data_IF_240049263646
#
_entry.id   IF_240049263646
#
_cell.length_a   1.000
_cell.length_b   1.000
_cell.length_c   1.000
_cell.angle_alpha   90.00
_cell.angle_beta   90.00
_cell.angle_gamma   90.00
#
_symmetry.space_group_name_H-M   'P 1'
#
loop_
_entity.id
_entity.type
_entity.pdbx_description
1 polymer ?
#
# COMPACT_ATOMS: atom_id res chain seq x y z
N UNK A 1 -21.03 -18.68 14.53
CA UNK A 1 -19.90 -18.90 13.67
C UNK A 1 -20.50 -18.41 12.39
N UNK A 2 -21.06 -19.59 12.08
CA UNK A 2 -22.10 -19.61 10.49
C UNK A 2 -22.64 -18.23 10.07
N UNK A 3 -23.63 -17.66 10.87
CA UNK A 3 -24.36 -16.53 10.98
C UNK A 3 -23.94 -15.34 10.64
N UNK A 4 -22.57 -14.99 11.56
CA UNK A 4 -21.58 -13.93 11.53
C UNK A 4 -20.93 -13.73 9.87
N UNK A 5 -20.53 -15.09 9.52
CA UNK A 5 -19.91 -14.65 8.48
C UNK A 5 -21.23 -14.87 6.64
N UNK A 6 -22.09 -14.96 7.09
CA UNK A 6 -23.17 -15.16 6.15
C UNK A 6 -23.65 -13.67 6.64
N UNK A 7 -23.97 -12.89 7.45
CA UNK A 7 -24.54 -11.49 7.37
C UNK A 7 -23.06 -10.16 6.63
N UNK A 8 -21.69 -11.11 7.14
CA UNK A 8 -20.69 -9.73 6.69
C UNK A 8 -20.93 -10.51 4.95
N UNK A 9 -21.08 -11.46 4.37
CA UNK A 9 -20.86 -11.53 2.77
C UNK A 9 -22.69 -10.92 2.51
N UNK A 10 -23.45 -11.22 3.08
CA UNK A 10 -24.85 -10.59 3.00
C UNK A 10 -24.56 -9.01 2.47
N UNK A 11 -24.33 -8.37 3.82
CA UNK A 11 -23.90 -7.66 3.71
C UNK A 11 -22.85 -6.48 2.29
N UNK A 12 -21.96 -6.73 2.01
CA UNK A 12 -21.23 -6.94 1.21
C UNK A 12 -21.60 -7.47 -0.19
N UNK A 13 -22.33 -8.11 -0.24
CA UNK A 13 -23.47 -8.50 -1.82
C UNK A 13 -24.07 -7.43 -2.31
N UNK A 14 -25.09 -6.44 -1.09
CA UNK A 14 -26.13 -5.47 -0.86
C UNK A 14 -25.12 -4.30 -1.12
N UNK A 15 -23.73 -4.00 -0.96
CA UNK A 15 -23.25 -2.94 -1.23
C UNK A 15 -22.58 -2.94 -2.48
N UNK A 16 -21.94 -4.05 -2.77
CA UNK A 16 -21.91 -4.36 -4.32
C UNK A 16 -22.96 -3.99 -5.10
N UNK A 17 -24.15 -4.73 -5.25
CA UNK A 17 -25.39 -4.56 -5.66
C UNK A 17 -26.18 -2.42 -6.25
N UNK A 18 -25.60 -1.83 -4.75
CA UNK A 18 -25.79 -0.82 -4.98
C UNK A 18 -24.52 -0.10 -5.69
N UNK A 19 -23.56 -0.22 -5.21
CA UNK A 19 -22.34 -0.12 -6.15
C UNK A 19 -22.87 0.04 -7.64
N UNK A 20 -23.44 -1.54 -8.32
CA UNK A 20 -23.26 -1.39 -9.43
C UNK A 20 -24.43 -0.90 -10.11
N UNK A 21 -25.55 -0.84 -9.65
CA UNK A 21 -26.95 0.09 -9.86
C UNK A 21 -26.14 1.54 -9.73
N UNK A 22 -25.47 2.19 -8.73
CA UNK A 22 -25.13 3.52 -9.24
C UNK A 22 -24.20 3.79 -10.13
N UNK A 23 -23.18 2.72 -10.29
CA UNK A 23 -22.32 2.70 -11.70
C UNK A 23 -23.71 3.03 -13.62
N UNK A 24 -24.58 1.60 -12.79
CA UNK A 24 -25.44 1.78 -14.39
C UNK A 24 -26.28 3.27 -14.70
N UNK A 25 -26.44 3.81 -13.60
CA UNK A 25 -27.42 4.88 -12.88
C UNK A 25 -26.20 6.28 -13.72
N UNK A 26 -24.94 6.38 -13.50
CA UNK A 26 -24.20 7.34 -13.57
C UNK A 26 -23.79 6.76 -15.80
N UNK A 27 -23.18 5.63 -15.95
CA UNK A 27 -23.36 5.58 -17.07
C UNK A 27 -24.39 5.94 -17.68
N UNK A 28 -25.77 5.92 -17.63
CA UNK A 28 -26.87 6.31 -17.97
C UNK A 28 -26.98 7.54 -18.27
N UNK A 29 -26.38 8.30 -17.25
CA UNK A 29 -26.74 9.73 -17.54
C UNK A 29 -25.62 10.22 -18.49
N UNK A 30 -24.46 9.50 -18.33
CA UNK A 30 -23.48 10.01 -19.23
C UNK A 30 -23.68 9.80 -20.96
N UNK A 31 -24.17 8.54 -21.46
CA UNK A 31 -24.33 7.69 -22.86
C UNK A 31 -24.99 8.89 -23.60
N UNK A 32 -25.23 10.30 -23.54
CA UNK A 32 -25.56 11.24 -24.86
C UNK A 32 -24.18 12.00 -25.13
N UNK A 33 -23.29 12.27 -23.67
CA UNK A 33 -22.32 12.92 -24.76
C UNK A 33 -20.93 11.90 -24.79
N UNK A 34 -21.43 10.50 -25.13
CA UNK A 34 -20.19 9.50 -25.54
C UNK A 34 -19.80 10.03 -26.47
N UNK A 35 -18.54 10.29 -27.50
CA UNK A 35 -18.03 10.49 -28.80
C UNK A 35 -18.59 9.36 -29.90
N UNK A 36 -18.58 7.86 -29.11
CA UNK A 36 -19.27 6.86 -30.03
C UNK A 36 -20.72 6.45 -30.21
N UNK A 37 -21.50 7.59 -29.17
CA UNK A 37 -22.88 7.37 -29.47
C UNK A 37 -23.06 8.23 -30.24
N UNK A 38 -22.87 9.81 -29.90
CA UNK A 38 -23.02 10.88 -30.50
C UNK A 38 -22.53 10.09 -32.09
N UNK A 39 -21.56 9.99 -32.51
CA UNK A 39 -21.03 9.09 -33.73
C UNK A 39 -22.12 8.26 -34.86
N UNK A 40 -23.03 7.77 -33.64
CA UNK A 40 -24.37 6.80 -34.18
C UNK A 40 -23.80 5.67 -34.21
N UNK A 41 -21.91 5.05 -34.12
CA UNK A 41 -21.25 3.54 -34.08
C UNK A 41 -21.54 2.87 -33.11
N UNK A 42 -21.95 2.87 -32.14
CA UNK A 42 -22.41 1.56 -30.88
C UNK A 42 -24.13 2.27 -30.32
N UNK A 43 -24.52 0.94 -30.27
CA UNK A 43 -26.06 0.55 -29.87
C UNK A 43 -25.71 0.72 -28.40
N UNK A 44 -26.74 1.50 -27.73
CA UNK A 44 -26.79 1.52 -26.56
C UNK A 44 -26.65 -0.24 -25.63
N UNK A 45 -26.62 -1.74 -26.25
CA UNK A 45 -26.51 -2.42 -25.84
C UNK A 45 -25.13 -2.93 -25.47
N UNK A 46 -24.30 -2.20 -26.96
CA UNK A 46 -22.89 -2.55 -26.90
C UNK A 46 -22.52 -1.87 -25.97
N UNK A 47 -22.35 -0.27 -25.90
CA UNK A 47 -21.92 0.66 -24.27
C UNK A 47 -22.29 0.16 -23.29
N UNK A 48 -23.20 -0.36 -22.92
CA UNK A 48 -23.55 -1.04 -21.24
C UNK A 48 -22.61 -2.42 -21.12
N UNK A 49 -22.55 -3.01 -22.26
CA UNK A 49 -21.85 -4.06 -22.23
C UNK A 49 -20.24 -4.13 -21.92
N UNK A 50 -19.95 -2.94 -22.53
CA UNK A 50 -18.44 -2.45 -22.72
C UNK A 50 -18.29 -1.84 -21.26
N UNK A 51 -19.01 -0.89 -21.05
CA UNK A 51 -18.98 -0.43 -19.67
C UNK A 51 -19.19 -1.28 -18.37
N UNK A 52 -20.03 -2.10 -18.20
CA UNK A 52 -20.19 -3.63 -17.32
C UNK A 52 -19.11 -4.16 -17.81
N UNK A 53 -18.17 -4.25 -18.55
CA UNK A 53 -17.03 -5.45 -18.33
C UNK A 53 -15.61 -4.48 -18.14
N UNK A 54 -15.70 -2.92 -18.92
CA UNK A 54 -14.28 -2.53 -19.05
C UNK A 54 -13.89 -1.79 -17.48
N UNK A 55 -14.87 -1.26 -17.08
CA UNK A 55 -15.45 -0.65 -15.01
C UNK A 55 -14.93 -1.62 -14.85
N UNK A 56 -15.37 -3.03 -13.98
CA UNK A 56 -15.24 -3.61 -13.18
C UNK A 56 -13.31 -4.03 -13.22
N UNK A 57 -13.06 -4.19 -14.34
CA UNK A 57 -11.59 -4.55 -15.24
C UNK A 57 -10.72 -3.67 -14.37
N UNK A 58 -11.06 -1.81 -14.90
CA UNK A 58 -10.34 -0.95 -14.58
C UNK A 58 -10.22 -0.74 -13.09
N UNK A 59 -11.27 -1.07 -12.48
CA UNK A 59 -11.46 -0.95 -10.40
C UNK A 59 -10.33 -2.18 -10.16
N UNK A 60 -10.23 -3.05 -10.77
CA UNK A 60 -9.66 -4.21 -10.21
C UNK A 60 -8.03 -4.22 -10.80
N UNK A 61 -7.80 -3.61 -12.04
CA UNK A 61 -6.20 -3.25 -12.11
C UNK A 61 -5.89 -2.19 -11.13
N UNK A 62 -6.45 -0.78 -10.80
CA UNK A 62 -6.10 -0.13 -9.72
C UNK A 62 -6.22 -0.68 -8.28
N UNK A 63 -7.21 -1.50 -7.86
CA UNK A 63 -7.33 -2.08 -7.04
C UNK A 63 -5.76 -2.97 -6.71
N UNK A 64 -5.10 -3.57 -8.10
CA UNK A 64 -4.62 -4.45 -8.48
C UNK A 64 -2.71 -3.48 -7.60
N UNK A 65 -2.81 -2.30 -8.74
CA UNK A 65 -1.63 -1.04 -8.40
C UNK A 65 -1.89 -1.01 -6.98
N UNK A 66 -2.64 -0.29 -6.32
CA UNK A 66 -2.76 -0.41 -5.00
C UNK A 66 -2.59 -1.14 -4.00
N UNK A 67 -2.66 -2.52 -4.12
CA UNK A 67 -2.42 -3.58 -3.18
C UNK A 67 -1.00 -3.70 -3.57
N UNK A 68 -0.56 -4.40 -4.51
CA UNK A 68 0.65 -4.93 -4.89
C UNK A 68 1.81 -4.21 -4.58
N UNK A 69 1.58 -2.48 -4.16
CA UNK A 69 2.98 -2.14 -3.55
C UNK A 69 3.07 -1.82 -1.80
N UNK A 70 1.82 -2.69 -1.29
CA UNK A 70 1.59 -2.24 0.13
C UNK A 70 2.66 -2.67 1.29
N UNK A 71 3.47 -1.92 1.46
CA UNK A 71 4.69 -2.34 2.19
C UNK A 71 4.43 -2.09 3.57
N UNK A 72 4.43 -2.51 4.83
CA UNK A 72 3.96 -2.16 5.83
C UNK A 72 5.32 -3.00 7.20
N UNK A 73 5.60 -1.81 8.20
CA UNK A 73 6.79 -1.96 8.90
C UNK A 73 6.00 -1.32 10.24
N UNK A 74 6.02 -2.95 10.92
CA UNK A 74 6.04 -2.21 12.81
C UNK A 74 7.39 -2.84 13.46
N UNK A 75 7.75 -2.28 14.12
CA UNK A 75 8.91 -1.89 15.23
C UNK A 75 8.10 -2.23 16.13
N UNK A 76 8.80 -3.54 16.73
CA UNK A 76 8.23 -4.49 17.73
C UNK A 76 9.61 -4.62 18.83
N UNK A 77 9.48 -5.30 20.13
CA UNK A 77 10.45 -4.96 20.94
C UNK A 77 11.56 -6.42 20.71
N UNK A 78 10.66 -7.91 19.69
CA UNK A 78 11.18 -8.76 19.01
C UNK A 78 11.85 -8.51 17.71
N UNK A 79 11.69 -6.92 17.10
CA UNK A 79 12.50 -7.01 15.87
C UNK A 79 11.52 -6.24 14.97
N UNK A 80 11.81 -6.21 13.76
CA UNK A 80 11.46 -5.65 12.67
C UNK A 80 10.41 -6.50 11.84
N UNK A 81 8.95 -6.46 12.00
CA UNK A 81 8.42 -7.28 11.56
C UNK A 81 7.79 -6.08 9.91
N UNK A 82 8.23 -7.13 9.20
CA UNK A 82 8.08 -6.73 7.46
C UNK A 82 7.24 -7.01 6.58
N UNK A 83 5.94 -6.77 6.96
CA UNK A 83 4.58 -7.24 6.44
C UNK A 83 4.68 -6.59 4.87
N UNK A 84 4.93 -7.58 4.15
CA UNK A 84 4.25 -7.20 2.32
C UNK A 84 3.30 -8.24 2.03
N UNK A 85 2.29 -7.33 1.75
CA UNK A 85 0.97 -8.29 0.78
C UNK A 85 1.25 -8.06 -1.11
N UNK A 86 0.93 -9.33 -1.26
CA UNK A 86 1.42 -9.27 -2.61
C UNK A 86 -0.05 -10.04 -3.35
N UNK A 87 -0.22 -10.20 -4.49
CA UNK A 87 -1.26 -10.68 -5.17
C UNK A 87 -1.19 -12.10 -4.95
N UNK A 88 0.05 -12.89 -5.09
CA UNK A 88 0.05 -14.00 -4.73
C UNK A 88 0.29 -14.42 -3.06
N UNK A 89 0.88 -13.26 -2.16
CA UNK A 89 0.73 -14.08 -0.92
C UNK A 89 0.24 -12.42 -0.14
N UNK A 90 -1.19 -12.63 0.19
CA UNK A 90 -1.76 -11.71 1.13
C UNK A 90 -1.48 -11.08 2.17
N UNK A 91 -0.76 -11.67 2.80
CA UNK A 91 0.00 -11.28 3.93
C UNK A 91 1.63 -12.38 3.84
N UNK A 92 2.50 -11.68 3.22
CA UNK A 92 4.01 -12.32 3.63
C UNK A 92 4.70 -11.73 5.05
N UNK A 93 4.88 -11.88 6.07
CA UNK A 93 5.17 -11.40 7.57
C UNK A 93 6.60 -11.65 7.52
N UNK A 94 7.63 -11.03 7.23
CA UNK A 94 9.22 -11.63 7.90
C UNK A 94 9.63 -10.57 9.07
N UNK A 95 10.14 -11.11 9.44
CA UNK A 95 10.30 -11.03 11.35
C UNK A 95 12.12 -10.65 10.86
N UNK A 96 12.69 -9.30 11.20
CA UNK A 96 14.33 -9.12 11.35
C UNK A 96 14.06 -9.36 12.74
N UNK A 97 15.33 -10.22 13.10
CA UNK A 97 16.04 -9.99 14.65
C UNK A 97 16.66 -9.30 14.88
N UNK A 98 16.87 -8.58 15.88
CA UNK A 98 18.09 -7.59 16.04
C UNK A 98 19.31 -7.50 16.16
N UNK A 99 19.64 -9.08 16.30
CA UNK A 99 20.62 -9.84 16.04
C UNK A 99 21.32 -9.57 14.72
N UNK A 100 20.21 -9.85 13.59
CA UNK A 100 20.50 -9.89 12.44
C UNK A 100 20.85 -8.51 11.40
N UNK A 101 20.13 -7.48 12.18
CA UNK A 101 20.88 -6.29 11.86
C UNK A 101 22.52 -5.20 12.05
N UNK A 102 23.09 -5.72 11.01
CA UNK A 102 24.18 -5.45 10.70
C UNK A 102 24.32 -4.11 10.54
N UNK A 103 23.85 -3.55 9.58
CA UNK A 103 23.87 -1.63 9.34
C UNK A 103 21.99 -0.90 9.20
N UNK A 104 22.36 0.02 9.72
CA UNK A 104 20.90 1.18 9.99
C UNK A 104 21.19 2.11 8.91
N UNK A 105 20.78 3.11 7.70
CA UNK A 105 20.87 4.23 7.01
C UNK A 105 19.99 4.52 7.02
N UNK A 106 19.82 6.32 6.80
CA UNK A 106 18.64 7.12 5.90
C UNK A 106 19.07 7.42 4.69
N UNK A 107 18.19 6.63 3.69
CA UNK A 107 18.38 7.51 2.38
C UNK A 107 17.40 8.23 2.01
N UNK A 108 18.01 9.94 1.31
CA UNK A 108 17.16 10.80 1.14
C UNK A 108 16.91 10.91 -0.64
N UNK A 109 15.80 10.58 -1.15
CA UNK A 109 15.81 10.96 -2.44
C UNK A 109 15.20 12.25 -3.24
N UNK A 110 15.95 12.71 -3.85
CA UNK A 110 15.07 14.08 -3.94
C UNK A 110 14.26 13.94 -5.44
N UNK A 111 12.58 14.23 -5.60
CA UNK A 111 12.02 13.99 -6.99
C UNK A 111 12.00 15.25 -7.53
N UNK A 112 12.73 16.63 -7.73
CA UNK A 112 12.76 17.51 -8.17
C UNK A 112 13.85 17.60 -7.86
N UNK A 113 14.69 18.69 -9.24
CA UNK A 113 15.89 19.22 -9.03
C UNK A 113 15.74 20.62 -8.35
N UNK A 114 14.77 21.16 -7.74
CA UNK A 114 14.07 22.10 -6.56
C UNK A 114 14.08 21.39 -5.15
N UNK A 115 14.12 20.08 -4.68
CA UNK A 115 14.06 20.07 -3.81
C UNK A 115 12.95 19.86 -2.91
N UNK A 116 11.81 19.95 -3.70
CA UNK A 116 10.58 20.51 -2.54
C UNK A 116 9.48 19.70 -2.17
N UNK A 117 10.09 18.53 -3.16
CA UNK A 117 8.97 16.87 -2.32
C UNK A 117 11.02 15.66 -2.46
N UNK A 118 11.07 15.64 -1.16
CA UNK A 118 11.94 14.80 -0.77
C UNK A 118 11.65 13.49 -0.10
N UNK A 119 11.43 12.16 -0.79
CA UNK A 119 11.56 11.18 -0.26
C UNK A 119 12.28 10.29 0.52
N UNK A 120 12.09 10.14 2.16
CA UNK A 120 13.22 9.46 3.18
C UNK A 120 12.75 7.89 3.45
N UNK A 121 13.58 7.08 3.36
CA UNK A 121 13.56 5.63 4.12
C UNK A 121 14.56 5.54 4.64
N UNK A 122 14.46 4.42 5.41
CA UNK A 122 15.40 3.86 6.17
C UNK A 122 15.30 2.15 5.24
N UNK A 123 17.04 2.53 4.98
CA UNK A 123 17.99 0.91 4.65
C UNK A 123 17.84 0.03 6.01
N UNK A 124 17.77 -1.54 5.90
CA UNK A 124 18.77 -1.91 7.08
C UNK A 124 19.08 -3.03 5.83
N UNK A 125 20.30 -3.28 6.27
CA UNK A 125 21.36 -4.07 6.15
C UNK A 125 21.70 -5.21 6.46
N UNK A 126 21.17 -6.47 6.35
CA UNK A 126 21.82 -7.69 7.34
C UNK A 126 23.32 -8.27 7.59
N UNK A 127 23.15 -8.90 8.58
CA UNK A 127 24.81 -9.55 8.67
C UNK A 127 25.03 -10.42 7.34
N UNK A 128 23.54 -11.11 6.41
CA UNK A 128 23.92 -12.01 5.26
C UNK A 128 23.99 -11.08 4.06
N UNK A 129 24.03 -9.68 4.33
CA UNK A 129 24.26 -8.67 3.48
C UNK A 129 23.19 -7.71 2.67
N UNK A 130 21.63 -8.33 2.78
CA UNK A 130 20.44 -8.31 2.61
C UNK A 130 19.84 -7.14 2.91
N UNK A 131 19.55 -6.28 1.93
CA UNK A 131 19.33 -5.00 2.06
C UNK A 131 17.97 -4.91 2.07
N UNK A 132 16.85 -4.52 3.13
CA UNK A 132 15.81 -4.24 3.28
C UNK A 132 15.37 -2.51 3.37
N UNK A 133 14.47 -2.31 2.33
CA UNK A 133 13.80 -1.09 2.48
C UNK A 133 12.66 -0.54 2.82
N UNK A 134 12.37 0.32 3.90
CA UNK A 134 11.16 0.87 4.35
C UNK A 134 10.27 1.57 3.44
N UNK A 135 9.10 1.65 4.21
CA UNK A 135 7.88 2.69 3.38
C UNK A 135 8.64 3.79 2.95
N UNK A 136 8.39 4.24 2.28
CA UNK A 136 8.70 5.81 1.90
C UNK A 136 7.94 6.81 2.89
N UNK A 137 8.49 7.45 3.43
CA UNK A 137 8.18 8.64 4.19
C UNK A 137 8.37 10.06 3.69
N UNK A 138 8.06 11.25 3.40
CA UNK A 138 7.82 12.56 3.18
C UNK A 138 8.46 13.53 4.02
N UNK A 139 8.06 13.14 5.15
CA UNK A 139 8.75 13.74 6.41
C UNK A 139 10.58 13.16 6.84
N UNK A 140 11.75 14.01 6.56
CA UNK A 140 12.91 13.61 7.43
C UNK A 140 13.05 12.82 8.93
N UNK A 141 12.13 13.84 10.02
CA UNK A 141 11.75 13.37 11.37
C UNK A 141 11.69 12.70 11.36
N UNK A 142 10.20 11.90 10.87
CA UNK A 142 9.85 10.99 10.93
C UNK A 142 10.82 9.26 10.35
N UNK A 143 11.25 9.45 9.24
CA UNK A 143 12.80 8.27 9.32
C UNK A 143 13.72 8.34 10.07
N UNK A 144 14.08 9.61 10.50
CA UNK A 144 15.04 9.37 11.67
C UNK A 144 14.37 9.02 13.14
N UNK A 145 13.19 9.11 13.58
CA UNK A 145 12.60 8.37 14.65
C UNK A 145 12.53 7.01 14.36
N UNK A 146 12.29 7.06 13.09
CA UNK A 146 12.35 5.21 12.24
C UNK A 146 13.44 4.47 12.51
N UNK A 147 14.66 5.20 11.93
CA UNK A 147 16.07 4.62 12.53
C UNK A 147 16.19 4.67 14.11
N UNK A 148 16.12 5.38 14.52
CA UNK A 148 16.03 5.53 16.52
C UNK A 148 15.77 4.40 16.90
N UNK A 149 14.17 4.08 16.49
CA UNK A 149 13.60 2.97 17.33
C UNK A 149 14.59 1.18 16.62
N UNK A 150 14.65 1.36 15.66
CA UNK A 150 15.73 0.32 14.89
C UNK A 150 16.71 0.12 15.65
N UNK A 151 17.78 1.34 16.03
CA UNK A 151 18.83 1.04 16.08
C UNK A 151 18.63 1.11 17.90
N UNK A 152 18.15 1.34 18.44
CA UNK A 152 17.45 0.71 20.14
C UNK A 152 16.94 -0.67 20.23
N UNK A 153 16.95 -1.11 19.51
CA UNK A 153 16.40 -2.83 19.37
C UNK A 153 17.95 -3.47 19.20
N UNK A 154 19.04 -3.29 19.20
CA UNK A 154 19.91 -3.95 18.67
C UNK A 154 20.73 -4.46 20.55
N UNK A 155 20.80 -5.42 20.82
CA UNK A 155 21.25 -6.29 22.07
C UNK A 155 22.48 -4.85 21.79
N UNK A 156 23.14 -4.76 23.12
CA UNK A 156 24.49 -4.30 23.14
C UNK A 156 24.73 -2.72 22.89
N UNK A 157 23.52 -2.00 22.29
CA UNK A 157 24.16 -0.25 21.88
C UNK A 157 22.69 0.26 23.12
N UNK A 158 23.16 0.63 24.14
CA UNK A 158 22.60 0.58 25.25
C UNK A 158 23.95 1.99 24.78
N UNK A 159 23.33 3.06 24.35
CA UNK A 159 24.64 4.13 24.26
C UNK A 159 23.64 5.29 25.15
N UNK A 160 24.24 4.98 26.62
CA UNK A 160 24.20 5.53 27.78
C UNK A 160 24.58 7.24 28.01
N UNK A 161 25.77 7.23 26.96
CA UNK A 161 26.36 8.72 26.31
C UNK A 161 25.01 9.75 26.31
N UNK A 162 24.03 9.25 26.04
CA UNK A 162 23.24 10.75 26.06
C UNK A 162 22.19 10.92 27.42
N UNK A 163 22.42 10.27 28.37
CA UNK A 163 21.85 10.57 29.79
C UNK A 163 22.96 10.60 30.78
N UNK A 164 23.86 11.30 30.42
CA UNK A 164 24.76 11.98 31.84
C UNK A 164 24.84 13.27 32.24
N UNK A 165 24.38 14.20 33.35
CA UNK A 165 23.49 15.39 33.29
C UNK A 165 24.52 16.73 32.90
#
# INVERSE_FOLDING_TARGET
MVLKDNLGIAARTVFFLIGLLLLVVVVATIYHDWPLVQAHKSSLFGFVLTCLICLPLGILILVWAVIGHMKTWRIATDGVHMRQMSLTHWAHENILEPAEIADIQVESFNHDEHGRKSAHWVMITTTDGRRHKSPRVYDPMVAEVMRSRIAALKPGVADISAFTP
#
